data_IF_298397042614
#
_entry.id   IF_298397042614
#
_cell.length_a   1.000
_cell.length_b   1.000
_cell.length_c   1.000
_cell.angle_alpha   90.00
_cell.angle_beta   90.00
_cell.angle_gamma   90.00
#
_symmetry.space_group_name_H-M   'P 1'
#
loop_
_entity.id
_entity.type
_entity.pdbx_description
1 polymer ?
#
# COMPACT_ATOMS: atom_id res chain seq x y z
N UNK A 1 32.43 -29.84 -14.84
CA UNK A 1 32.22 -29.00 -14.75
C UNK A 1 32.16 -27.89 -13.70
N UNK A 2 32.35 -26.78 -13.55
CA UNK A 2 32.87 -26.02 -12.65
C UNK A 2 31.28 -24.46 -12.07
N UNK A 3 30.52 -25.20 -11.19
CA UNK A 3 30.10 -24.50 -11.05
C UNK A 3 30.26 -22.72 -10.32
N UNK A 4 30.31 -21.66 -11.45
CA UNK A 4 30.76 -20.66 -10.96
C UNK A 4 29.41 -20.13 -10.21
N UNK A 5 29.63 -19.84 -9.10
CA UNK A 5 28.97 -19.18 -7.82
C UNK A 5 28.72 -18.09 -7.84
N UNK A 6 28.23 -16.66 -8.39
CA UNK A 6 29.06 -15.55 -8.64
C UNK A 6 28.56 -15.07 -6.66
N UNK A 7 29.18 -15.48 -5.82
CA UNK A 7 29.43 -14.86 -4.27
C UNK A 7 28.56 -13.53 -4.36
N UNK A 8 27.28 -13.89 -3.41
CA UNK A 8 26.41 -12.98 -3.70
C UNK A 8 26.70 -12.70 -2.30
N UNK A 9 27.76 -11.24 -1.79
CA UNK A 9 27.69 -10.61 -1.15
C UNK A 9 26.70 -10.09 -0.21
N UNK A 10 26.55 -10.68 0.74
CA UNK A 10 25.25 -10.82 1.87
C UNK A 10 25.45 -9.38 2.51
N UNK A 11 24.22 -8.82 2.64
CA UNK A 11 24.31 -7.49 2.97
C UNK A 11 24.66 -7.33 4.54
N UNK A 12 24.94 -7.01 5.22
CA UNK A 12 25.32 -7.11 6.87
C UNK A 12 24.11 -5.91 7.64
N UNK A 13 23.03 -6.42 7.69
CA UNK A 13 21.76 -5.82 8.20
C UNK A 13 21.73 -6.29 9.32
N UNK A 14 21.35 -4.60 10.45
CA UNK A 14 21.27 -5.17 11.76
C UNK A 14 19.92 -5.72 12.05
N UNK A 15 19.76 -6.57 13.44
CA UNK A 15 18.66 -6.95 13.90
C UNK A 15 17.63 -5.82 13.60
N UNK A 16 16.11 -6.63 13.28
CA UNK A 16 15.55 -5.67 13.15
C UNK A 16 14.87 -4.66 12.00
N UNK A 17 16.48 -5.17 10.77
CA UNK A 17 16.45 -3.76 9.75
C UNK A 17 16.37 -2.67 10.05
N UNK A 18 16.81 -1.89 10.86
CA UNK A 18 16.39 -0.58 11.67
C UNK A 18 17.31 -0.04 11.10
N UNK A 19 16.97 1.11 10.32
CA UNK A 19 17.38 2.07 9.45
C UNK A 19 17.73 1.36 8.05
N UNK A 20 17.29 0.44 7.66
CA UNK A 20 18.12 -0.34 6.49
C UNK A 20 17.01 0.40 5.35
N UNK A 21 17.12 0.58 4.39
CA UNK A 21 16.11 1.00 3.04
C UNK A 21 16.06 -0.16 2.47
N UNK A 22 15.27 -0.97 1.98
CA UNK A 22 14.96 -1.43 1.31
C UNK A 22 14.44 -1.54 -0.37
N UNK A 23 13.79 -0.41 -0.27
CA UNK A 23 13.48 -0.29 -2.11
C UNK A 23 12.76 1.59 -1.97
N UNK A 24 12.68 1.88 -2.77
CA UNK A 24 11.75 3.20 -3.05
C UNK A 24 10.36 2.66 -3.23
N UNK A 25 9.87 3.85 -2.52
CA UNK A 25 8.42 4.11 -2.54
C UNK A 25 7.36 5.49 -3.19
N UNK A 26 6.28 5.09 -3.56
CA UNK A 26 5.51 6.45 -4.19
C UNK A 26 4.39 5.94 -3.18
N UNK A 27 4.00 5.25 -2.16
CA UNK A 27 3.29 5.18 -1.35
C UNK A 27 2.84 6.08 -0.67
N UNK A 28 4.11 6.78 0.32
CA UNK A 28 3.94 7.88 0.87
C UNK A 28 5.12 7.56 1.94
N UNK A 29 5.10 8.17 3.44
CA UNK A 29 6.27 8.61 3.97
C UNK A 29 5.65 8.74 5.58
N UNK A 30 6.44 8.74 6.50
CA UNK A 30 5.82 8.47 7.82
C UNK A 30 7.59 9.20 8.04
N UNK A 31 7.03 10.81 9.14
CA UNK A 31 8.18 11.42 9.50
C UNK A 31 7.73 11.47 11.20
N UNK A 32 8.23 10.56 11.74
CA UNK A 32 7.67 9.90 12.99
C UNK A 32 8.10 11.14 13.53
N UNK A 33 9.08 12.05 14.12
CA UNK A 33 9.43 13.03 14.77
C UNK A 33 8.93 13.94 14.22
N UNK A 34 7.76 14.16 13.42
CA UNK A 34 7.18 15.63 13.51
C UNK A 34 5.68 15.19 13.40
N UNK A 35 5.50 13.84 14.04
CA UNK A 35 3.98 13.27 13.69
C UNK A 35 3.05 13.14 12.62
N UNK A 36 4.03 12.99 11.44
CA UNK A 36 2.69 13.43 10.16
C UNK A 36 3.73 12.07 9.72
N UNK A 37 2.35 12.13 8.80
CA UNK A 37 2.27 10.61 7.33
C UNK A 37 1.43 11.15 6.71
N UNK A 38 1.79 10.64 5.19
CA UNK A 38 0.96 11.07 3.72
C UNK A 38 0.73 9.68 3.36
N UNK A 39 -0.14 9.77 2.31
CA UNK A 39 -0.97 8.40 1.21
C UNK A 39 -0.32 9.18 -0.08
N UNK A 40 0.84 8.87 -0.81
CA UNK A 40 0.93 10.03 -2.11
C UNK A 40 1.49 11.23 -1.68
N UNK A 41 0.48 12.25 -1.97
CA UNK A 41 0.87 13.74 -1.90
C UNK A 41 -0.65 14.50 -1.30
N UNK A 42 -1.06 13.38 -0.18
CA UNK A 42 -1.61 14.02 0.66
C UNK A 42 -1.43 13.72 1.78
N UNK A 43 -1.69 14.48 3.05
CA UNK A 43 -1.83 14.32 4.58
C UNK A 43 -3.06 13.08 4.85
N UNK A 44 -2.38 12.44 5.33
CA UNK A 44 -3.42 10.41 5.67
C UNK A 44 -4.79 11.82 6.62
N UNK A 45 -5.01 12.82 7.34
CA UNK A 45 -5.26 13.10 8.16
C UNK A 45 -6.62 13.91 7.97
N UNK A 46 -6.35 14.69 6.43
CA UNK A 46 -6.97 15.11 5.48
C UNK A 46 -7.91 14.43 5.02
N UNK A 47 -7.05 12.86 4.58
CA UNK A 47 -7.73 12.02 3.91
C UNK A 47 -8.67 11.35 4.79
N UNK A 48 -8.52 10.83 5.73
CA UNK A 48 -9.47 10.72 6.66
C UNK A 48 -10.62 11.58 7.23
N UNK A 49 -10.75 12.53 7.11
CA UNK A 49 -11.91 13.16 7.43
C UNK A 49 -12.59 13.82 5.99
N UNK A 50 -12.25 14.09 4.89
CA UNK A 50 -12.46 14.23 3.84
C UNK A 50 -12.93 13.63 2.76
N UNK A 51 -12.30 12.23 2.61
CA UNK A 51 -12.47 11.35 1.47
C UNK A 51 -13.34 10.27 2.05
N UNK A 52 -13.63 9.02 1.09
CA UNK A 52 -14.36 7.65 1.03
C UNK A 52 -13.57 6.83 1.44
N UNK A 53 -13.44 5.89 2.22
CA UNK A 53 -12.49 4.68 1.83
C UNK A 53 -12.26 4.36 0.71
N UNK A 54 -13.20 4.04 0.12
CA UNK A 54 -12.86 3.95 -1.20
C UNK A 54 -12.21 4.81 -2.21
N UNK A 55 -12.51 6.28 -2.00
CA UNK A 55 -11.25 6.97 -2.90
C UNK A 55 -9.85 6.86 -2.57
N UNK A 56 -9.74 6.60 -1.36
CA UNK A 56 -8.37 6.24 -0.47
C UNK A 56 -7.65 5.42 -1.29
N UNK A 57 -8.73 4.26 -0.99
CA UNK A 57 -7.99 3.06 -1.86
C UNK A 57 -7.83 3.19 -3.44
N UNK A 58 -8.82 3.55 -3.93
CA UNK A 58 -8.16 4.26 -5.57
C UNK A 58 -7.00 5.02 -5.56
N UNK A 59 -6.88 6.05 -4.48
CA UNK A 59 -5.34 6.75 -4.53
C UNK A 59 -4.10 5.69 -4.68
N UNK A 60 -4.30 4.69 -3.27
CA UNK A 60 -3.44 4.08 -3.30
C UNK A 60 -2.86 2.92 -4.44
N UNK A 61 -3.84 2.05 -5.06
CA UNK A 61 -3.73 1.42 -6.32
C UNK A 61 -3.34 1.89 -7.35
N UNK A 62 -4.31 3.10 -7.82
CA UNK A 62 -3.74 3.88 -9.28
C UNK A 62 -3.03 5.34 -8.70
N UNK A 63 -2.60 5.76 -7.88
CA UNK A 63 -1.54 6.86 -7.77
C UNK A 63 -2.57 7.83 -7.24
N UNK A 64 -3.76 8.12 -8.01
CA UNK A 64 -4.56 9.45 -7.97
C UNK A 64 -5.62 9.20 -7.06
N UNK A 65 -6.07 10.26 -6.86
CA UNK A 65 -7.43 10.48 -6.19
C UNK A 65 -8.82 10.57 -7.07
N UNK A 66 -9.90 9.72 -7.46
CA UNK A 66 -10.40 9.62 -8.31
C UNK A 66 -11.36 10.73 -8.33
N UNK A 67 -11.78 11.26 -9.98
CA UNK A 67 -13.28 11.96 -10.05
C UNK A 67 -14.44 11.45 -9.35
N UNK A 68 -15.52 12.21 -9.09
CA UNK A 68 -16.61 11.41 -8.61
C UNK A 68 -17.00 10.34 -9.65
N UNK A 69 -17.31 10.07 -10.74
CA UNK A 69 -17.75 9.51 -11.37
C UNK A 69 -17.02 7.94 -11.23
N UNK A 70 -15.43 8.26 -11.40
CA UNK A 70 -14.92 6.96 -11.36
C UNK A 70 -14.59 6.45 -9.64
N UNK A 71 -14.37 7.66 -8.90
CA UNK A 71 -15.05 6.57 -7.10
C UNK A 71 -16.14 6.15 -6.85
N UNK A 72 -17.63 6.80 -8.00
CA UNK A 72 -18.94 5.81 -8.10
C UNK A 72 -18.46 4.46 -8.58
N UNK A 73 -17.83 4.28 -10.01
CA UNK A 73 -17.37 2.98 -10.11
C UNK A 73 -16.62 2.04 -9.70
N UNK A 74 -15.16 2.56 -9.14
CA UNK A 74 -14.84 1.64 -8.13
C UNK A 74 -15.34 1.16 -6.99
N UNK A 75 -15.82 2.03 -5.86
CA UNK A 75 -16.77 1.62 -4.80
C UNK A 75 -17.78 0.48 -5.52
N UNK A 76 -19.00 0.59 -6.71
CA UNK A 76 -19.57 -0.77 -6.89
C UNK A 76 -18.92 -1.33 -7.74
N UNK A 77 -17.44 -1.96 -8.38
CA UNK A 77 -16.78 -2.79 -8.70
C UNK A 77 -16.54 -3.68 -7.41
N UNK A 78 -15.99 -2.69 -6.50
CA UNK A 78 -14.94 -3.30 -5.32
C UNK A 78 -16.42 -4.10 -4.24
N UNK A 79 -17.49 -3.39 -4.58
CA UNK A 79 -19.03 -4.12 -3.79
C UNK A 79 -19.22 -5.60 -4.34
N UNK A 80 -19.29 -5.69 -5.54
CA UNK A 80 -19.40 -7.01 -6.55
C UNK A 80 -18.24 -7.91 -5.77
N UNK A 81 -17.47 -7.57 -5.67
CA UNK A 81 -16.32 -8.72 -5.05
C UNK A 81 -16.14 -8.84 -3.98
N UNK A 82 -17.06 -8.65 -2.86
CA UNK A 82 -17.26 -8.61 -1.40
C UNK A 82 -18.04 -10.21 -1.21
N UNK A 83 -18.36 -10.75 -2.52
CA UNK A 83 -18.81 -12.41 -2.09
C UNK A 83 -17.92 -13.02 -1.75
N UNK A 84 -17.38 -13.56 -0.79
CA UNK A 84 -16.42 -14.91 -0.34
C UNK A 84 -17.17 -16.23 -1.03
N UNK A 85 -16.27 -17.34 -1.72
CA UNK A 85 -16.40 -18.37 -2.13
C UNK A 85 -17.08 -18.97 -0.68
N UNK A 86 -17.78 -20.14 -0.87
CA UNK A 86 -18.18 -20.53 -0.65
C UNK A 86 -17.35 -21.79 0.47
N UNK A 87 -16.04 -22.08 -0.40
CA UNK A 87 -14.96 -23.13 0.47
C UNK A 87 -14.15 -22.17 2.19
N UNK A 88 -14.28 -20.65 1.13
CA UNK A 88 -13.75 -19.53 2.10
C UNK A 88 -14.57 -19.28 3.34
N UNK A 89 -15.45 -19.41 2.93
CA UNK A 89 -16.83 -19.19 4.15
C UNK A 89 -17.03 -20.62 4.99
N UNK A 90 -16.99 -21.58 4.58
CA UNK A 90 -16.96 -22.85 5.17
C UNK A 90 -15.46 -22.74 6.61
N UNK A 91 -14.25 -22.09 6.29
CA UNK A 91 -13.20 -21.90 6.74
C UNK A 91 -13.13 -21.24 8.03
N UNK A 92 -14.44 -20.26 8.22
CA UNK A 92 -15.05 -19.01 9.04
C UNK A 92 -15.38 -19.83 10.54
#
# INVERSE_FOLDING_TARGET
MTSNRTASTLVDAPRGLAGVVVTDTRIGDVRGLEGFYHYRQYSAVDLAHHRRFEDVWHLLVHGELPDTDRGAAFAARTAELRRLPDEVRAAL
#
